data_IF_748458687765
#
_entry.id   IF_748458687765
#
_cell.length_a   1.000
_cell.length_b   1.000
_cell.length_c   1.000
_cell.angle_alpha   90.00
_cell.angle_beta   90.00
_cell.angle_gamma   90.00
#
_symmetry.space_group_name_H-M   'P 1'
#
loop_
_entity.id
_entity.type
_entity.pdbx_description
1 polymer ?
#
# COMPACT_ATOMS: atom_id res chain seq x y z
N UNK A 1 28.04 4.82 14.29
CA UNK A 1 26.80 4.21 13.84
C UNK A 1 25.38 5.00 13.55
N UNK A 2 24.78 5.52 12.27
CA UNK A 2 24.64 6.04 11.67
C UNK A 2 22.55 5.70 12.20
N UNK A 3 21.72 6.69 12.33
CA UNK A 3 20.85 6.24 12.54
C UNK A 3 19.78 5.03 11.67
N UNK A 4 20.61 5.44 10.33
CA UNK A 4 19.98 4.67 9.23
C UNK A 4 19.86 3.09 9.58
N UNK A 5 21.60 2.98 9.76
CA UNK A 5 21.78 1.57 10.64
C UNK A 5 20.91 0.91 11.67
N UNK A 6 20.45 1.59 12.73
CA UNK A 6 19.65 1.22 13.83
C UNK A 6 18.08 0.87 13.04
N UNK A 7 17.24 2.10 12.08
CA UNK A 7 15.80 1.13 11.57
C UNK A 7 15.88 0.36 10.89
N UNK A 8 17.32 -0.07 9.86
CA UNK A 8 17.10 -0.93 9.24
C UNK A 8 17.22 -2.49 10.09
N UNK A 9 17.95 -2.04 11.14
CA UNK A 9 17.87 -3.47 12.06
C UNK A 9 16.16 -3.47 13.11
N UNK A 10 15.64 -2.60 13.23
CA UNK A 10 14.59 -2.87 13.96
C UNK A 10 13.55 -3.41 12.89
N UNK A 11 13.44 -3.25 11.76
CA UNK A 11 12.83 -3.79 10.65
C UNK A 11 12.97 -5.05 10.21
N UNK A 12 13.96 -5.67 10.76
CA UNK A 12 13.84 -7.06 10.43
C UNK A 12 15.04 -7.35 9.43
N UNK A 13 15.63 -6.17 8.93
CA UNK A 13 16.25 -6.40 7.95
C UNK A 13 18.08 -7.03 8.41
N UNK A 14 18.03 -8.04 8.29
CA UNK A 14 19.19 -8.99 8.29
C UNK A 14 19.84 -9.76 6.98
N UNK A 15 20.96 -9.67 6.28
CA UNK A 15 21.25 -9.92 5.42
C UNK A 15 21.43 -11.21 4.64
N UNK A 16 20.56 -11.76 5.13
CA UNK A 16 19.74 -13.48 4.51
C UNK A 16 18.47 -13.08 3.90
N UNK A 17 17.99 -11.81 3.22
CA UNK A 17 16.73 -11.12 2.76
C UNK A 17 16.71 -11.83 1.48
N UNK A 18 17.06 -12.15 0.93
CA UNK A 18 16.87 -12.34 -0.79
C UNK A 18 15.28 -13.55 -0.74
N UNK A 19 16.08 -14.73 -0.29
CA UNK A 19 14.81 -16.08 -0.32
C UNK A 19 13.47 -15.41 1.01
N UNK A 20 13.53 -15.10 1.87
CA UNK A 20 12.31 -14.44 2.33
C UNK A 20 11.57 -13.31 1.59
N UNK A 21 12.31 -12.45 1.03
CA UNK A 21 11.53 -11.59 0.21
C UNK A 21 11.35 -11.85 -1.35
N UNK A 22 11.85 -12.58 -1.43
CA UNK A 22 10.72 -13.85 -2.94
C UNK A 22 9.31 -13.95 -2.04
N UNK A 23 9.02 -13.88 -0.85
CA UNK A 23 7.87 -14.58 -0.71
C UNK A 23 7.11 -13.85 0.23
N UNK A 24 7.23 -12.68 0.24
CA UNK A 24 6.19 -11.35 0.41
C UNK A 24 6.14 -10.69 -0.05
N UNK A 25 6.33 -10.64 -1.55
CA UNK A 25 6.13 -10.51 -2.77
C UNK A 25 4.41 -10.63 -3.00
N UNK A 26 3.67 -9.93 -3.34
CA UNK A 26 2.73 -9.76 -3.40
C UNK A 26 2.08 -8.65 -4.73
N UNK A 27 2.40 -8.96 -6.04
CA UNK A 27 1.06 -8.85 -6.85
C UNK A 27 0.11 -8.35 -6.97
N UNK A 28 -0.65 -6.74 -6.95
CA UNK A 28 -1.92 -6.32 -7.08
C UNK A 28 -2.24 -6.67 -8.84
N UNK A 29 -3.64 -7.18 -8.45
CA UNK A 29 -4.13 -7.40 -9.55
C UNK A 29 -4.67 -6.59 -10.65
N UNK A 30 -4.59 -6.35 -12.02
CA UNK A 30 -4.74 -4.39 -12.69
C UNK A 30 -6.62 -4.49 -12.14
N UNK A 31 -7.19 -5.20 -12.03
CA UNK A 31 -8.38 -4.90 -11.77
C UNK A 31 -9.10 -4.36 -10.22
N UNK A 32 -7.98 -4.70 -9.31
CA UNK A 32 -8.24 -3.94 -8.09
C UNK A 32 -7.62 -3.12 -8.12
N UNK A 33 -6.99 -2.13 -8.85
CA UNK A 33 -6.75 -0.72 -9.03
C UNK A 33 -7.86 -0.24 -9.50
N UNK A 34 -8.19 -0.50 -10.52
CA UNK A 34 -9.27 -0.35 -11.57
C UNK A 34 -10.23 0.05 -10.90
N UNK A 35 -10.99 -1.05 -9.98
CA UNK A 35 -11.96 -1.26 -8.79
C UNK A 35 -11.77 0.30 -7.87
N UNK A 36 -10.39 0.51 -7.87
CA UNK A 36 -10.39 1.52 -6.87
C UNK A 36 -10.27 2.99 -7.33
N UNK A 37 -10.34 2.86 -8.88
CA UNK A 37 -10.61 3.89 -9.28
C UNK A 37 -11.85 4.86 -9.78
N UNK A 38 -12.68 3.64 -9.77
CA UNK A 38 -14.07 3.63 -9.75
C UNK A 38 -14.97 4.59 -8.63
N UNK A 39 -14.15 4.30 -7.25
CA UNK A 39 -14.09 4.21 -6.13
C UNK A 39 -14.25 5.88 -5.66
N UNK A 40 -12.79 6.07 -5.93
CA UNK A 40 -12.08 7.04 -5.33
C UNK A 40 -11.48 8.04 -6.73
N UNK A 41 -11.59 9.27 -6.14
CA UNK A 41 -10.72 10.31 -6.91
C UNK A 41 -9.28 10.72 -6.78
N UNK A 42 -8.45 10.41 -7.26
CA UNK A 42 -6.82 10.85 -6.84
C UNK A 42 -6.28 12.03 -7.33
N UNK A 43 -5.61 12.55 -6.55
CA UNK A 43 -5.02 13.92 -7.59
C UNK A 43 -4.00 13.34 -8.70
N UNK A 44 -3.72 14.06 -9.25
CA UNK A 44 -2.89 14.01 -10.87
C UNK A 44 -1.50 13.35 -10.91
N UNK A 45 -1.08 13.86 -9.26
CA UNK A 45 0.51 13.25 -8.74
C UNK A 45 0.41 11.91 -7.85
N UNK A 46 0.34 10.63 -8.10
CA UNK A 46 0.24 9.89 -7.17
C UNK A 46 2.15 8.83 -7.03
N UNK A 47 1.93 8.71 -5.70
CA UNK A 47 3.46 7.70 -5.12
C UNK A 47 3.10 6.44 -5.53
N UNK A 48 3.44 5.54 -5.72
CA UNK A 48 3.10 3.93 -5.39
C UNK A 48 5.15 3.57 -5.00
N UNK A 49 5.13 3.49 -3.75
CA UNK A 49 6.38 3.86 -3.19
C UNK A 49 6.66 2.23 -2.99
N UNK A 50 5.96 1.11 -3.22
CA UNK A 50 6.44 -0.67 -3.13
C UNK A 50 5.73 -0.84 -4.67
N UNK A 51 6.31 -0.67 -6.04
CA UNK A 51 5.43 -1.01 -7.19
C UNK A 51 5.54 -2.31 -7.54
N UNK A 52 7.17 -2.78 -6.95
CA UNK A 52 7.26 -4.51 -7.59
C UNK A 52 7.45 -4.39 -8.98
N UNK A 53 6.32 -5.23 -10.05
CA UNK A 53 7.07 -4.91 -11.23
C UNK A 53 6.17 -4.07 -12.32
N UNK A 54 5.17 -3.08 -11.21
CA UNK A 54 4.63 -2.03 -11.70
C UNK A 54 3.07 -2.42 -12.25
N UNK A 55 2.43 -3.50 -11.67
CA UNK A 55 1.11 -4.00 -12.06
C UNK A 55 -0.23 -2.65 -11.88
N UNK A 56 0.07 -1.73 -10.69
CA UNK A 56 -0.52 -0.89 -10.29
C UNK A 56 -0.37 0.50 -11.11
N UNK A 57 1.10 0.72 -10.93
CA UNK A 57 1.25 1.77 -11.77
C UNK A 57 0.80 2.19 -12.94
N UNK A 58 1.39 1.20 -13.39
CA UNK A 58 0.70 1.16 -15.64
C UNK A 58 -1.39 0.87 -15.44
N UNK A 59 -1.96 0.70 -14.30
CA UNK A 59 -3.20 1.00 -14.47
C UNK A 59 -3.34 2.74 -13.87
N UNK A 60 -2.35 3.19 -12.73
CA UNK A 60 -2.75 4.31 -12.65
C UNK A 60 -2.48 5.37 -13.75
N UNK A 61 -1.55 5.07 -14.36
CA UNK A 61 -0.93 5.64 -15.81
C UNK A 61 -1.89 5.76 -16.80
N UNK A 62 -2.26 4.06 -16.97
CA UNK A 62 -3.50 4.55 -18.06
C UNK A 62 -4.56 5.28 -17.76
N UNK A 63 -5.10 5.50 -16.46
CA UNK A 63 -6.19 6.33 -16.31
C UNK A 63 -5.74 7.93 -15.73
N UNK A 64 -4.89 8.17 -16.40
CA UNK A 64 -4.04 9.43 -16.69
C UNK A 64 -3.37 10.07 -15.70
N UNK A 65 -3.16 9.44 -14.44
CA UNK A 65 -2.30 9.82 -13.67
C UNK A 65 -0.82 9.99 -13.68
N UNK A 66 0.13 11.13 -12.99
CA UNK A 66 1.34 11.07 -13.07
C UNK A 66 1.97 10.05 -11.76
N UNK A 67 2.61 9.15 -12.47
CA UNK A 67 2.75 8.14 -11.34
C UNK A 67 4.07 8.41 -11.30
N UNK A 68 4.68 8.66 -9.63
CA UNK A 68 6.42 7.98 -9.43
C UNK A 68 6.06 7.01 -8.75
N UNK A 69 7.11 6.03 -9.46
CA UNK A 69 7.14 4.37 -9.06
C UNK A 69 8.42 4.35 -8.03
N UNK A 70 8.30 3.83 -7.16
CA UNK A 70 9.65 3.24 -6.27
C UNK A 70 9.38 1.74 -5.75
N UNK A 71 10.50 0.97 -5.65
CA UNK A 71 10.05 -0.38 -4.58
C UNK A 71 11.90 -0.15 -4.17
N UNK A 72 11.66 -1.08 -2.73
CA UNK A 72 12.95 -1.37 -1.85
C UNK A 72 13.80 -1.97 -2.80
N UNK A 73 13.38 -3.00 -4.14
CA UNK A 73 13.61 -4.02 -4.46
C UNK A 73 13.69 -3.74 -5.93
N UNK A 74 15.20 -3.67 -6.66
CA UNK A 74 14.50 -4.06 -8.09
C UNK A 74 14.17 -5.15 -8.33
N UNK A 75 13.03 -4.79 -9.20
CA UNK A 75 12.31 -5.57 -9.79
C UNK A 75 11.85 -5.65 -11.43
N UNK A 76 12.87 -4.70 -12.10
CA UNK A 76 12.61 -3.80 -13.61
C UNK A 76 11.70 -3.10 -13.38
N UNK A 77 11.63 -2.58 -12.70
CA UNK A 77 10.13 -1.42 -12.31
C UNK A 77 10.46 -0.55 -11.66
N UNK A 78 10.41 0.75 -11.94
CA UNK A 78 10.44 1.93 -11.20
C UNK A 78 11.83 2.64 -10.47
N UNK A 79 11.72 3.05 -9.41
CA UNK A 79 13.47 3.70 -9.10
C UNK A 79 13.04 2.77 -7.70
N UNK A 80 14.54 2.07 -7.04
CA UNK A 80 14.69 1.75 -6.29
C UNK A 80 14.92 2.46 -4.95
N UNK A 81 14.10 2.68 -4.24
CA UNK A 81 13.95 3.93 -3.32
C UNK A 81 12.95 2.86 -2.48
N UNK A 82 13.56 3.22 -1.23
CA UNK A 82 12.29 2.96 0.18
C UNK A 82 11.17 3.78 0.60
N UNK A 83 10.29 3.37 0.40
CA UNK A 83 9.01 4.37 1.32
C UNK A 83 9.50 5.41 2.49
N UNK A 84 10.31 4.62 3.18
CA UNK A 84 11.04 5.35 4.52
C UNK A 84 12.10 6.46 4.00
N UNK A 85 12.83 6.48 2.76
CA UNK A 85 13.52 7.39 2.10
C UNK A 85 13.14 9.09 1.85
N UNK A 86 11.26 8.95 1.46
CA UNK A 86 10.95 9.83 1.17
C UNK A 86 10.55 11.17 2.33
N UNK A 87 10.92 12.15 2.58
CA UNK A 87 10.92 13.04 3.44
C UNK A 87 9.45 13.95 3.23
N UNK A 88 8.97 14.02 2.03
CA UNK A 88 7.46 15.04 1.26
C UNK A 88 7.18 14.30 0.41
N UNK A 89 6.08 14.20 -0.34
CA UNK A 89 4.92 14.14 -1.23
C UNK A 89 4.28 14.62 -1.46
N UNK A 90 4.09 15.96 -2.68
CA UNK A 90 2.77 17.04 -2.92
C UNK A 90 2.19 16.11 -4.33
N UNK A 91 0.95 15.16 -3.32
CA UNK A 91 0.23 14.24 -4.24
C UNK A 91 -0.44 12.90 -3.06
N UNK A 92 -1.17 12.08 -3.85
CA UNK A 92 -1.89 10.95 -3.19
C UNK A 92 -1.01 9.65 -3.07
N UNK A 93 -1.24 9.05 -2.27
CA UNK A 93 -0.02 7.36 -2.42
C UNK A 93 -1.06 6.31 -2.66
N UNK A 94 -0.82 5.61 -3.59
CA UNK A 94 -1.75 4.79 -3.51
C UNK A 94 -0.57 3.54 -3.62
N UNK A 95 -0.77 2.30 -2.99
CA UNK A 95 0.11 0.85 -3.05
C UNK A 95 -0.29 -0.16 -2.15
N UNK A 96 0.17 -1.77 -2.46
CA UNK A 96 0.34 -2.91 -1.94
C UNK A 96 1.72 -2.34 -0.99
N UNK A 97 1.33 -2.05 0.20
CA UNK A 97 2.85 -2.63 1.31
C UNK A 97 3.09 -4.03 1.76
N UNK A 98 4.19 -4.32 2.19
CA UNK A 98 4.53 -5.54 2.86
C UNK A 98 3.52 -5.71 3.84
N UNK A 99 2.68 -6.56 3.91
CA UNK A 99 1.63 -6.53 5.19
C UNK A 99 2.71 -6.92 6.44
N UNK A 100 4.03 -7.47 6.82
CA UNK A 100 4.46 -7.40 7.79
C UNK A 100 5.22 -5.75 8.50
N UNK A 101 5.18 -4.63 7.51
CA UNK A 101 5.17 -3.43 7.35
C UNK A 101 3.90 -2.79 7.06
N UNK A 102 2.84 -3.13 7.55
CA UNK A 102 1.45 -2.13 6.98
C UNK A 102 1.60 -1.17 7.54
N UNK A 103 1.65 -1.20 8.67
CA UNK A 103 1.15 -0.04 9.60
C UNK A 103 1.92 0.95 9.96
N UNK A 104 3.43 0.86 9.49
CA UNK A 104 5.26 1.61 9.54
C UNK A 104 4.34 2.47 8.52
N UNK A 105 4.16 1.43 7.17
CA UNK A 105 4.24 1.77 5.36
C UNK A 105 3.18 3.26 5.94
N UNK A 106 2.05 2.89 6.60
CA UNK A 106 0.66 3.84 6.30
C UNK A 106 1.03 5.06 7.27
N UNK A 107 1.58 4.84 8.61
CA UNK A 107 2.35 5.97 9.27
C UNK A 107 3.27 6.86 8.49
N UNK A 108 4.23 6.34 7.96
CA UNK A 108 5.41 6.94 6.85
C UNK A 108 4.50 7.64 5.89
N UNK A 109 3.60 7.17 5.33
CA UNK A 109 2.91 7.61 4.09
C UNK A 109 2.01 9.09 4.58
N UNK A 110 1.20 8.44 5.83
CA UNK A 110 0.71 9.94 6.22
C UNK A 110 1.28 11.09 6.43
N UNK A 111 2.72 10.54 7.32
CA UNK A 111 3.92 11.30 7.51
C UNK A 111 3.79 12.51 5.99
N UNK A 112 4.13 11.73 5.31
CA UNK A 112 5.13 12.50 4.12
C UNK A 112 3.92 13.03 3.08
N UNK A 113 2.50 13.05 3.20
CA UNK A 113 2.13 13.73 2.24
C UNK A 113 1.03 15.04 3.33
N UNK A 114 0.78 16.21 2.57
CA UNK A 114 -0.32 17.11 2.72
C UNK A 114 -1.52 16.71 3.45
N UNK A 115 -1.95 17.73 4.31
CA UNK A 115 -3.61 18.11 4.35
C UNK A 115 -4.56 17.76 3.95
N UNK A 116 -5.32 17.06 3.08
CA UNK A 116 -6.01 16.81 2.10
C UNK A 116 -5.88 15.67 1.24
N UNK A 117 -4.26 14.95 1.08
CA UNK A 117 -4.27 14.03 0.50
C UNK A 117 -4.59 12.41 0.95
N UNK A 118 -4.83 11.85 -0.42
CA UNK A 118 -4.84 10.58 -0.02
C UNK A 118 -3.87 9.74 0.35
N UNK A 119 -4.34 8.45 0.91
CA UNK A 119 -3.39 7.68 1.30
C UNK A 119 -4.34 5.88 1.11
N UNK A 120 -3.86 5.30 0.12
CA UNK A 120 -4.76 4.01 -0.13
C UNK A 120 -4.08 3.10 -0.37
N UNK A 121 -4.31 2.05 0.38
CA UNK A 121 -3.59 0.89 0.74
C UNK A 121 -4.61 -0.11 0.66
N UNK A 122 -3.67 -1.46 -0.54
CA UNK A 122 -4.10 -2.50 -0.27
C UNK A 122 -4.20 -3.55 0.40
N UNK A 123 -4.78 -3.87 1.73
CA UNK A 123 -4.16 -4.46 2.68
C UNK A 123 -5.57 -6.00 2.79
N UNK A 124 -4.87 -6.66 3.82
CA UNK A 124 -5.90 -7.95 4.38
C UNK A 124 -6.72 -7.26 5.06
N UNK A 125 -7.75 -7.64 5.60
CA UNK A 125 -9.41 -7.33 6.02
C UNK A 125 -9.05 -7.36 7.37
N UNK A 126 -8.03 -8.11 8.15
CA UNK A 126 -7.37 -8.99 9.04
C UNK A 126 -6.53 -7.56 9.81
N UNK A 127 -6.36 -5.81 8.89
CA UNK A 127 -5.63 -5.58 9.51
C UNK A 127 -5.93 -4.31 10.11
N UNK A 128 -7.97 -4.63 10.17
CA UNK A 128 -8.54 -4.03 11.25
C UNK A 128 -8.54 -4.38 12.31
N UNK A 129 -8.23 -5.88 12.91
CA UNK A 129 -7.73 -5.98 13.96
C UNK A 129 -6.61 -6.34 14.74
N UNK A 130 -6.12 -5.55 16.11
CA UNK A 130 -5.07 -5.75 16.93
C UNK A 130 -5.30 -4.35 17.76
N UNK A 131 -4.63 -4.63 18.81
CA UNK A 131 -5.16 -3.71 19.80
C UNK A 131 -3.66 -2.42 19.43
N UNK A 132 -2.96 -2.64 19.21
CA UNK A 132 -1.44 -1.48 18.38
C UNK A 132 -2.66 -0.88 17.32
N UNK A 133 -3.42 -1.09 16.28
CA UNK A 133 -3.62 -0.82 15.37
C UNK A 133 -5.00 -0.25 15.64
N UNK A 134 -6.07 -0.20 17.25
CA UNK A 134 -6.63 0.29 17.33
C UNK A 134 -6.28 1.94 17.89
N UNK A 135 -5.17 1.25 18.71
CA UNK A 135 -4.77 3.06 19.18
C UNK A 135 -4.05 3.54 18.04
N UNK A 136 -3.68 3.41 17.09
CA UNK A 136 -3.33 4.00 15.87
C UNK A 136 -4.90 4.71 15.12
N UNK A 137 -5.82 3.69 14.56
CA UNK A 137 -6.70 4.01 14.48
C UNK A 137 -8.15 5.16 14.84
N UNK A 138 -7.58 5.42 15.96
CA UNK A 138 -8.35 6.48 17.32
C UNK A 138 -7.84 7.78 16.92
N UNK A 139 -6.54 7.70 16.33
CA UNK A 139 -5.45 8.92 16.36
C UNK A 139 -5.51 9.00 14.55
N UNK A 140 -5.81 8.47 13.93
CA UNK A 140 -5.94 8.25 12.36
C UNK A 140 -6.28 7.39 12.11
N UNK A 141 -8.18 7.57 11.66
CA UNK A 141 -8.88 6.55 11.34
C UNK A 141 -9.06 6.45 9.62
N UNK A 142 -8.67 5.58 8.93
CA UNK A 142 -8.93 5.56 8.06
C UNK A 142 -10.53 5.95 7.74
N UNK A 143 -11.04 7.01 6.18
CA UNK A 143 -12.01 7.81 6.00
C UNK A 143 -12.77 6.48 5.81
N UNK A 144 -12.49 5.59 4.70
CA UNK A 144 -13.33 4.36 3.91
C UNK A 144 -12.41 2.90 4.06
N UNK A 145 -13.37 2.29 4.27
CA UNK A 145 -12.62 0.77 3.80
C UNK A 145 -13.76 0.08 2.95
N UNK A 146 -12.94 -0.33 1.81
CA UNK A 146 -13.80 -1.10 0.49
C UNK A 146 -13.14 -2.18 0.72
N UNK A 147 -14.51 -3.07 1.21
CA UNK A 147 -14.56 -4.56 1.19
C UNK A 147 -15.18 -5.19 0.03
N UNK A 148 -13.94 -5.61 -1.17
CA UNK A 148 -14.63 -6.38 -1.63
C UNK A 148 -15.61 -7.84 -2.00
N UNK A 149 -17.06 -7.60 -2.70
CA UNK A 149 -17.75 -8.90 -2.26
C UNK A 149 -17.15 -10.22 -2.93
N UNK A 150 -16.67 -9.46 -4.34
CA UNK A 150 -15.65 -10.79 -5.22
C UNK A 150 -14.43 -10.18 -4.70
N UNK A 151 -14.04 -11.90 -4.55
CA UNK A 151 -12.34 -11.91 -4.32
C UNK A 151 -11.95 -11.08 -5.56
N UNK A 152 -10.78 -10.08 -5.04
CA UNK A 152 -9.43 -9.64 -5.33
C UNK A 152 -8.74 -10.10 -5.39
N UNK A 153 -7.48 -10.62 -5.89
CA UNK A 153 -6.13 -11.31 -5.96
C UNK A 153 -5.01 -10.59 -5.57
N UNK A 154 -4.22 -10.92 -4.98
CA UNK A 154 -2.72 -10.85 -5.14
C UNK A 154 -1.72 -12.16 -5.29
N UNK A 155 -1.20 -12.00 -6.29
CA UNK A 155 -0.20 -12.93 -6.58
C UNK A 155 0.87 -12.96 -5.86
N UNK A 156 1.04 -13.99 -5.61
CA UNK A 156 2.46 -14.81 -5.33
C UNK A 156 3.33 -14.65 -6.25
N UNK A 157 4.89 -13.57 -6.32
CA UNK A 157 5.69 -13.66 -7.20
C UNK A 157 4.75 -13.27 -8.89
N UNK A 158 3.79 -12.32 -9.01
CA UNK A 158 3.19 -11.88 -9.96
C UNK A 158 2.44 -13.13 -10.71
N UNK A 159 2.31 -14.28 -10.22
CA UNK A 159 1.68 -15.30 -11.46
C UNK A 159 0.35 -15.10 -10.71
N UNK A 160 -0.44 -14.90 -12.03
CA UNK A 160 -1.85 -14.60 -11.66
C UNK A 160 -2.52 -15.85 -11.59
N UNK A 161 -1.89 -17.01 -12.16
CA UNK A 161 -2.12 -18.26 -12.83
C UNK A 161 -2.19 -19.00 -11.87
N UNK A 162 -1.47 -18.93 -10.79
CA UNK A 162 -1.54 -19.98 -9.53
C UNK A 162 -2.00 -19.63 -8.72
N UNK A 163 -3.22 -18.37 -8.50
CA UNK A 163 -3.34 -17.98 -7.52
C UNK A 163 -4.84 -18.94 -7.44
N UNK A 164 -4.48 -19.95 -6.46
CA UNK A 164 -5.56 -20.45 -5.45
C UNK A 164 -6.38 -19.91 -4.19
N UNK A 165 -6.36 -18.65 -4.03
CA UNK A 165 -6.50 -17.67 -3.24
C UNK A 165 -7.91 -18.32 -2.37
N UNK A 166 -7.89 -19.16 -1.81
CA UNK A 166 -9.11 -19.60 -0.69
C UNK A 166 -8.76 -19.19 0.30
N UNK A 167 -7.81 -18.46 0.56
CA UNK A 167 -7.90 -18.45 2.19
C UNK A 167 -7.58 -16.76 2.78
N UNK A 168 -7.43 -15.99 1.93
CA UNK A 168 -7.38 -14.23 2.51
C UNK A 168 -7.99 -13.31 1.68
N UNK A 169 -8.61 -12.29 2.20
CA UNK A 169 -10.08 -11.41 1.97
C UNK A 169 -8.90 -9.92 2.00
N UNK A 170 -8.86 -9.04 0.77
CA UNK A 170 -8.56 -7.61 1.17
C UNK A 170 -9.60 -6.88 1.10
N UNK A 171 -8.96 -5.60 1.22
CA UNK A 171 -9.68 -4.59 0.86
C UNK A 171 -9.31 -2.88 0.69
N UNK A 172 -9.18 -2.17 0.06
CA UNK A 172 -9.26 -1.17 0.06
C UNK A 172 -8.97 -0.13 1.09
N UNK A 173 -7.99 0.23 2.22
CA UNK A 173 -8.14 1.30 3.91
C UNK A 173 -8.06 2.81 2.62
N UNK A 174 -8.44 3.61 2.87
CA UNK A 174 -8.64 4.85 2.41
C UNK A 174 -8.53 6.02 3.66
N UNK A 175 -7.16 6.65 3.77
CA UNK A 175 -7.03 7.76 4.33
C UNK A 175 -7.14 9.12 3.71
N UNK A 176 -7.57 9.73 4.78
CA UNK A 176 -7.06 11.50 4.22
C UNK A 176 -6.61 12.11 5.40
N UNK A 177 -5.34 12.96 4.94
CA UNK A 177 -4.46 13.59 5.83
C UNK A 177 -5.33 14.57 6.72
N UNK A 178 -5.03 14.76 7.54
CA UNK A 178 -6.28 15.78 8.62
C UNK A 178 -7.71 15.02 8.72
N UNK A 179 -8.35 14.06 8.50
CA UNK A 179 -9.53 13.44 8.73
C UNK A 179 -9.87 13.04 9.94
N UNK A 180 -11.11 13.05 11.11
CA UNK A 180 -11.29 12.71 12.09
C UNK A 180 -12.27 12.34 12.41
N UNK A 181 -13.24 11.82 11.39
CA UNK A 181 -14.70 11.90 11.05
C UNK A 181 -14.52 10.15 11.54
N UNK A 182 -15.43 9.17 11.74
CA UNK A 182 -15.67 7.76 11.74
C UNK A 182 -15.06 6.81 10.67
N UNK A 183 -14.41 5.68 10.85
CA UNK A 183 -14.39 5.07 9.40
C UNK A 183 -15.75 4.72 8.75
N UNK A 184 -15.75 4.64 7.61
CA UNK A 184 -17.40 4.11 6.47
C UNK A 184 -16.33 2.72 6.12
N UNK A 185 -17.49 1.83 6.74
CA UNK A 185 -17.04 0.80 5.80
C UNK A 185 -18.03 0.67 4.32
N UNK A 186 -17.85 0.12 3.11
CA UNK A 186 -18.65 -0.10 1.80
C UNK A 186 -18.22 -1.08 1.88
N UNK A 187 -19.13 -1.89 0.74
CA UNK A 187 -19.05 -3.06 0.05
C UNK A 187 -18.61 -2.52 -1.52
N UNK A 188 -17.95 -3.18 -1.90
CA UNK A 188 -17.74 -2.93 -3.38
C UNK A 188 -17.64 -4.30 -4.38
N UNK A 189 -17.26 -4.29 -5.39
CA UNK A 189 -17.51 -5.51 -6.76
C UNK A 189 -16.89 -4.71 -8.03
#
# INVERSE_FOLDING_TARGET
>A
MTTKSRLLRSIGATLNQSERERDDYYATEPKATELLLELEKFDKKILEPCCGEGHMSEVLKAAGHNVTSSDLIDRGYGEVKSLFDYEHFDGDIVTNPPYKLALDCVKKSLDIVDDGHKVAMFLKIQFLESKTRKEFFEQYPPKVVYVASKRLACAKNGDFNQYTGKAMSFAWFIWEKGYKGDTILKWCN
#
